data_IF_209327881541
#
_entry.id   IF_209327881541
#
_cell.length_a   1.000
_cell.length_b   1.000
_cell.length_c   1.000
_cell.angle_alpha   90.00
_cell.angle_beta   90.00
_cell.angle_gamma   90.00
#
_symmetry.space_group_name_H-M   'P 1'
#
loop_
_entity.id
_entity.type
_entity.pdbx_description
1 polymer ?
#
# COMPACT_ATOMS: atom_id res chain seq x y z
N UNK A 1 -20.34 -3.33 -5.42
CA UNK A 1 -18.98 -3.07 -5.34
C UNK A 1 -18.29 -4.67 -5.90
N UNK A 2 -16.90 -4.42 -6.05
CA UNK A 2 -16.11 -5.61 -6.85
C UNK A 2 -14.99 -5.35 -6.39
N UNK A 3 -13.94 -6.82 -6.13
CA UNK A 3 -12.94 -6.42 -5.34
C UNK A 3 -11.77 -6.03 -6.80
N UNK A 4 -10.78 -5.15 -5.97
CA UNK A 4 -9.65 -4.78 -6.35
C UNK A 4 -9.03 -5.83 -7.86
N UNK A 5 -8.69 -5.25 -8.71
CA UNK A 5 -7.99 -6.33 -9.42
C UNK A 5 -6.67 -6.85 -9.50
N UNK A 6 -5.80 -7.44 -9.89
CA UNK A 6 -4.37 -7.68 -9.53
C UNK A 6 -3.40 -6.78 -10.25
N UNK A 7 -3.82 -5.73 -11.51
CA UNK A 7 -2.76 -4.63 -11.34
C UNK A 7 -3.36 -3.50 -10.87
N UNK A 8 -4.56 -3.13 -10.28
CA UNK A 8 -4.16 -2.15 -8.96
C UNK A 8 -3.63 -2.36 -8.18
N UNK A 9 -3.15 -3.73 -7.65
CA UNK A 9 -2.37 -4.61 -6.65
C UNK A 9 -0.74 -3.89 -7.08
N UNK A 10 -0.71 -4.01 -7.71
CA UNK A 10 0.67 -3.73 -8.48
C UNK A 10 1.22 -3.05 -8.92
N UNK A 11 0.42 -1.75 -9.18
CA UNK A 11 0.42 -0.42 -9.47
C UNK A 11 0.57 0.32 -7.92
N UNK A 12 -0.56 -0.24 -6.78
CA UNK A 12 -0.49 0.70 -5.79
C UNK A 12 0.93 0.03 -4.80
N UNK A 13 1.34 -0.66 -5.10
CA UNK A 13 2.95 -1.44 -4.43
C UNK A 13 3.79 -0.86 -5.10
N UNK A 14 4.03 -1.42 -6.21
CA UNK A 14 4.98 0.37 -6.80
C UNK A 14 5.09 1.39 -6.46
N UNK A 15 3.70 1.95 -6.45
CA UNK A 15 3.94 3.49 -6.09
C UNK A 15 4.40 3.50 -4.59
N UNK A 16 3.76 2.59 -3.81
CA UNK A 16 3.85 2.64 -2.53
C UNK A 16 5.57 2.69 -1.94
N UNK A 17 6.12 1.81 -2.87
CA UNK A 17 7.97 1.74 -2.78
C UNK A 17 8.52 2.66 -2.62
N UNK A 18 7.83 3.71 -4.21
CA UNK A 18 8.90 4.38 -4.58
C UNK A 18 8.46 5.90 -3.17
N UNK A 19 7.46 5.60 -2.63
CA UNK A 19 7.08 7.10 -1.31
C UNK A 19 7.89 6.69 -0.63
N UNK A 20 8.12 5.38 0.07
CA UNK A 20 8.71 4.73 0.77
C UNK A 20 10.26 4.88 0.91
N UNK A 21 10.66 5.13 -0.23
CA UNK A 21 12.36 5.28 -0.58
C UNK A 21 12.46 7.07 -0.76
N UNK A 22 11.34 7.47 -1.17
CA UNK A 22 11.64 9.12 -0.90
C UNK A 22 11.26 9.80 0.07
N UNK A 23 10.74 9.13 1.13
CA UNK A 23 9.96 9.51 2.64
C UNK A 23 10.53 8.01 3.41
N UNK A 24 11.38 7.88 4.22
CA UNK A 24 12.35 6.86 4.69
C UNK A 24 11.07 6.97 6.55
N UNK A 25 10.64 7.79 6.52
CA UNK A 25 9.60 7.59 7.62
C UNK A 25 8.16 7.10 7.27
N UNK A 26 8.05 6.91 6.08
CA UNK A 26 7.11 6.36 5.78
C UNK A 26 7.29 4.43 6.09
N UNK A 27 7.09 3.50 6.73
CA UNK A 27 7.55 2.50 7.03
C UNK A 27 6.21 1.37 7.23
N UNK A 28 6.16 0.48 6.78
CA UNK A 28 5.23 -0.47 6.59
C UNK A 28 4.22 -0.46 7.36
N UNK A 29 4.22 -0.67 8.99
CA UNK A 29 3.14 -0.71 9.53
C UNK A 29 2.62 1.03 9.67
N UNK A 30 2.87 1.98 9.32
CA UNK A 30 2.62 3.23 8.85
C UNK A 30 1.61 3.49 7.70
N UNK A 31 1.30 2.25 6.90
CA UNK A 31 0.42 2.04 6.09
C UNK A 31 -0.48 1.39 6.34
N UNK A 32 -1.98 2.60 6.52
CA UNK A 32 -3.52 2.18 7.30
C UNK A 32 -4.42 2.78 6.34
N UNK A 33 -5.47 2.16 6.09
CA UNK A 33 -6.75 2.85 5.29
C UNK A 33 -7.29 4.31 6.10
N UNK A 34 -7.57 4.96 5.43
CA UNK A 34 -8.89 5.76 5.74
C UNK A 34 -9.53 5.92 6.91
N UNK A 35 -10.53 4.63 6.87
CA UNK A 35 -10.90 3.58 8.22
C UNK A 35 -10.20 4.20 9.41
N UNK A 36 -8.70 3.54 9.39
CA UNK A 36 -8.27 3.30 10.37
C UNK A 36 -7.52 4.58 10.81
N UNK A 37 -7.90 5.91 10.05
CA UNK A 37 -7.10 7.14 10.85
C UNK A 37 -8.49 8.11 11.37
N UNK A 38 -10.08 7.62 10.65
CA UNK A 38 -11.24 8.24 10.68
C UNK A 38 -12.49 7.57 11.17
N UNK A 39 -12.24 6.57 12.10
CA UNK A 39 -13.33 5.44 12.97
C UNK A 39 -14.83 5.95 12.44
N UNK A 40 -15.56 5.65 11.79
CA UNK A 40 -16.93 6.29 11.95
C UNK A 40 -17.45 6.88 11.05
N UNK A 41 -16.17 7.91 10.28
CA UNK A 41 -16.55 8.65 9.28
C UNK A 41 -16.34 7.98 7.89
N UNK A 42 -15.21 7.53 8.11
CA UNK A 42 -14.98 6.98 6.55
C UNK A 42 -14.47 5.13 6.36
N UNK A 43 -15.62 4.45 5.65
CA UNK A 43 -15.09 3.12 5.49
C UNK A 43 -14.20 2.93 4.57
N UNK A 44 -13.15 3.53 3.60
CA UNK A 44 -12.49 3.18 2.79
C UNK A 44 -10.99 2.46 3.54
N UNK A 45 -10.37 1.73 2.89
CA UNK A 45 -10.28 0.99 1.62
C UNK A 45 -11.61 -0.17 1.66
N UNK A 46 -12.11 -0.42 2.70
CA UNK A 46 -13.41 -1.01 2.37
C UNK A 46 -12.90 -2.91 2.58
N UNK A 47 -14.00 -3.84 2.74
CA UNK A 47 -13.40 -5.13 3.16
C UNK A 47 -13.48 -5.77 1.60
N UNK A 48 -13.15 -4.98 0.66
CA UNK A 48 -12.68 -5.84 -0.01
C UNK A 48 -11.44 -5.41 -0.84
N UNK A 49 -11.13 -4.66 0.05
CA UNK A 49 -9.34 -3.97 0.09
C UNK A 49 -8.49 -5.54 0.63
N UNK A 50 -7.94 -6.15 0.22
CA UNK A 50 -6.97 -7.50 0.92
C UNK A 50 -5.21 -6.98 1.17
N UNK A 51 -5.68 -6.56 2.34
CA UNK A 51 -4.36 -6.13 2.87
C UNK A 51 -3.28 -6.90 3.06
N UNK A 52 -3.46 -8.74 3.16
CA UNK A 52 -2.38 -9.10 2.70
C UNK A 52 -2.08 -9.35 1.65
N UNK A 53 -2.69 -9.24 0.44
CA UNK A 53 -1.63 -9.28 -0.86
C UNK A 53 -1.33 -8.12 -0.85
N UNK A 54 -2.17 -6.85 -0.17
CA UNK A 54 -1.28 -5.92 -0.71
C UNK A 54 0.29 -5.72 -0.07
N UNK A 55 0.58 -5.37 1.14
CA UNK A 55 1.39 -5.95 2.07
C UNK A 55 2.31 -6.40 1.32
N UNK A 56 1.99 -7.88 1.29
CA UNK A 56 3.42 -8.94 0.24
C UNK A 56 3.34 -8.43 -1.22
N UNK A 57 2.84 -7.65 -1.72
CA UNK A 57 3.17 -7.19 -2.89
C UNK A 57 3.95 -5.65 -2.76
N UNK A 58 4.03 -4.97 -1.63
CA UNK A 58 4.93 -3.96 -1.47
C UNK A 58 6.54 -4.99 -0.73
N UNK A 59 6.21 -5.79 -0.25
CA UNK A 59 7.21 -6.21 0.59
C UNK A 59 8.37 -6.96 -1.11
N UNK A 60 7.50 -7.35 -1.93
CA UNK A 60 7.94 -8.22 -2.82
C UNK A 60 8.91 -7.54 -3.97
N UNK A 61 8.72 -6.33 -3.88
CA UNK A 61 9.63 -5.16 -4.64
C UNK A 61 10.32 -4.60 -3.75
N UNK A 62 11.39 -5.16 -4.87
CA UNK A 62 13.29 -4.60 -4.46
C UNK A 62 13.74 -3.45 -4.42
N UNK A 63 14.25 -2.69 -3.98
CA UNK A 63 14.59 -1.40 -3.44
C UNK A 63 15.24 -0.75 -5.22
N UNK A 64 15.12 -0.35 -5.97
CA UNK A 64 15.67 0.03 -6.93
C UNK A 64 16.93 -0.10 -6.72
N UNK A 65 18.59 -0.65 -7.17
CA UNK A 65 20.09 -0.09 -6.82
C UNK A 65 20.31 1.27 -6.93
N UNK A 66 20.21 2.41 -6.27
CA UNK A 66 20.64 3.45 -6.43
C UNK A 66 22.31 3.04 -7.08
N UNK A 67 22.41 3.66 -8.52
CA UNK A 67 23.43 3.77 -9.16
C UNK A 67 23.92 5.32 -8.75
N UNK A 68 25.21 5.03 -7.66
CA UNK A 68 26.25 5.98 -7.34
C UNK A 68 26.46 7.00 -8.27
#
# INVERSE_FOLDING_TARGET
DSRFTDAQYDVLAAITRQLMEAYPAISADRIVGHSDIAPGRKTDPGPLFDWPKYRSSVAAISPRNKVL
#
